data_IF_304160523085
#
_entry.id   IF_304160523085
#
_cell.length_a   1.000
_cell.length_b   1.000
_cell.length_c   1.000
_cell.angle_alpha   90.00
_cell.angle_beta   90.00
_cell.angle_gamma   90.00
#
_symmetry.space_group_name_H-M   'P 1'
#
loop_
_entity.id
_entity.type
_entity.pdbx_description
1 polymer ?
#
# COMPACT_ATOMS: atom_id res chain seq x y z
N UNK A 1 10.15 -21.73 -12.33
CA UNK A 1 9.59 -21.43 -13.36
C UNK A 1 8.81 -20.46 -13.69
N UNK A 2 9.19 -19.48 -14.36
CA UNK A 2 8.19 -18.14 -14.27
C UNK A 2 6.97 -18.79 -14.90
N UNK A 3 5.47 -18.56 -14.12
CA UNK A 3 4.07 -18.87 -14.51
C UNK A 3 3.25 -17.59 -15.40
N UNK A 4 3.40 -18.13 -16.35
CA UNK A 4 2.85 -17.11 -17.72
C UNK A 4 1.24 -16.71 -17.31
N UNK A 5 1.16 -15.90 -16.57
CA UNK A 5 0.13 -15.61 -16.02
C UNK A 5 -1.04 -15.16 -16.60
N UNK A 6 -0.80 -14.19 -18.16
CA UNK A 6 -1.52 -13.61 -19.33
C UNK A 6 -2.17 -14.98 -19.81
N UNK A 7 -1.58 -16.06 -20.00
CA UNK A 7 -2.12 -17.49 -20.83
C UNK A 7 -3.44 -18.27 -19.76
N UNK A 8 -2.78 -17.90 -18.57
CA UNK A 8 -4.19 -18.64 -17.69
C UNK A 8 -5.13 -17.92 -17.45
N UNK A 9 -5.22 -16.23 -17.53
CA UNK A 9 -5.98 -15.91 -17.94
C UNK A 9 -6.66 -15.33 -18.97
N UNK A 10 -6.16 -15.47 -20.15
CA UNK A 10 -6.72 -15.54 -21.35
C UNK A 10 -7.39 -16.36 -22.04
N UNK A 11 -7.56 -17.85 -21.48
CA UNK A 11 -8.23 -18.88 -21.80
C UNK A 11 -9.56 -19.24 -20.80
N UNK A 12 -9.88 -17.84 -20.10
CA UNK A 12 -10.75 -18.12 -19.57
C UNK A 12 -12.08 -16.51 -19.83
N UNK A 13 -12.51 -16.82 -21.32
CA UNK A 13 -13.50 -15.91 -21.96
C UNK A 13 -14.44 -15.71 -20.87
N UNK A 14 -14.70 -16.39 -20.26
CA UNK A 14 -16.27 -16.79 -19.68
C UNK A 14 -15.86 -15.75 -18.03
N UNK A 15 -15.04 -16.08 -17.45
CA UNK A 15 -14.62 -14.74 -16.16
C UNK A 15 -14.61 -16.28 -15.30
N UNK A 16 -14.47 -17.26 -15.41
CA UNK A 16 -14.97 -18.43 -14.11
C UNK A 16 -13.39 -18.28 -13.80
N UNK A 17 -13.77 -18.65 -12.38
CA UNK A 17 -12.51 -18.91 -11.30
C UNK A 17 -11.32 -19.68 -11.90
N UNK A 18 -10.12 -19.23 -11.86
CA UNK A 18 -9.02 -20.61 -11.83
C UNK A 18 -9.76 -21.93 -11.06
N UNK A 19 -9.17 -22.81 -11.93
CA UNK A 19 -9.74 -24.13 -10.44
C UNK A 19 -9.19 -23.95 -9.23
N UNK A 20 -8.35 -23.51 -8.81
CA UNK A 20 -7.34 -23.83 -7.72
C UNK A 20 -7.70 -22.47 -6.62
N UNK A 21 -8.88 -21.30 -7.04
CA UNK A 21 -8.55 -20.06 -6.15
C UNK A 21 -9.59 -20.35 -5.39
N UNK A 22 -9.10 -20.13 -4.54
CA UNK A 22 -10.02 -20.29 -2.77
C UNK A 22 -10.60 -18.81 -3.07
N UNK A 23 -11.77 -18.81 -2.76
CA UNK A 23 -12.81 -17.22 -2.29
C UNK A 23 -12.10 -17.09 -1.09
N UNK A 24 -11.43 -15.77 -0.95
CA UNK A 24 -11.37 -15.58 0.31
C UNK A 24 -12.55 -14.51 1.08
N UNK A 25 -13.67 -15.12 1.58
CA UNK A 25 -14.71 -14.56 2.18
C UNK A 25 -14.55 -13.72 3.93
N UNK A 26 -14.57 -12.04 3.33
CA UNK A 26 -14.23 -11.40 4.80
C UNK A 26 -15.61 -10.55 5.07
N UNK A 27 -15.39 -10.03 6.56
CA UNK A 27 -16.45 -9.10 6.74
C UNK A 27 -15.87 -7.43 7.14
N UNK A 28 -16.52 -6.51 7.20
CA UNK A 28 -16.11 -4.97 7.15
C UNK A 28 -15.20 -5.09 8.65
N UNK A 29 -13.89 -4.84 8.80
CA UNK A 29 -12.72 -4.96 9.16
C UNK A 29 -12.44 -6.14 9.26
N UNK A 30 -12.29 -7.13 8.80
CA UNK A 30 -11.78 -8.13 8.43
C UNK A 30 -10.21 -7.49 8.11
N UNK A 31 -8.73 -7.85 8.09
CA UNK A 31 -7.36 -8.05 8.04
C UNK A 31 -7.03 -9.29 7.52
N UNK A 32 -6.23 -9.04 6.08
CA UNK A 32 -5.74 -10.38 5.27
C UNK A 32 -4.61 -10.09 4.73
N UNK A 33 -3.45 -10.25 5.58
CA UNK A 33 -1.79 -10.53 4.67
C UNK A 33 -1.67 -11.47 4.36
N UNK A 34 -1.15 -11.05 3.07
CA UNK A 34 -0.43 -11.87 1.49
C UNK A 34 0.51 -11.51 1.30
N UNK A 35 1.30 -12.37 0.98
CA UNK A 35 2.76 -12.14 0.32
C UNK A 35 2.24 -11.28 -1.45
N UNK A 36 2.99 -10.62 -1.44
CA UNK A 36 3.06 -10.00 -2.59
C UNK A 36 2.80 -10.66 -4.14
N UNK A 37 3.67 -11.55 -3.89
CA UNK A 37 3.86 -12.68 -5.12
C UNK A 37 2.70 -13.41 -5.19
N UNK A 38 1.63 -13.40 -4.34
CA UNK A 38 0.21 -14.30 -4.31
C UNK A 38 -0.21 -13.96 -5.90
N UNK A 39 -0.82 -15.00 -6.13
CA UNK A 39 -1.72 -14.75 -7.66
C UNK A 39 -2.78 -14.31 -6.97
N UNK A 40 -3.56 -13.33 -6.89
CA UNK A 40 -5.33 -12.73 -6.44
C UNK A 40 -5.96 -12.07 -7.48
N UNK A 41 -6.82 -12.11 -7.36
CA UNK A 41 -7.72 -10.91 -8.01
C UNK A 41 -8.94 -10.53 -7.28
N UNK A 42 -10.23 -10.21 -7.80
CA UNK A 42 -11.40 -9.42 -7.54
C UNK A 42 -12.48 -9.88 -8.66
N UNK A 43 -13.87 -10.46 -8.20
CA UNK A 43 -14.82 -10.18 -8.75
C UNK A 43 -15.36 -9.01 -8.90
N UNK A 44 -15.97 -8.95 -10.16
CA UNK A 44 -17.11 -7.79 -10.33
C UNK A 44 -18.43 -8.14 -9.20
N UNK A 45 -19.19 -6.74 -8.20
CA UNK A 45 -19.48 -6.28 -7.56
C UNK A 45 -20.43 -6.68 -7.80
N UNK A 46 -21.37 -7.38 -7.87
CA UNK A 46 -22.84 -7.78 -8.08
C UNK A 46 -24.04 -7.38 -7.37
N UNK A 47 -23.70 -6.74 -6.10
CA UNK A 47 -24.48 -6.40 -5.27
C UNK A 47 -24.55 -4.67 -5.16
N UNK A 48 -26.01 -4.13 -5.12
CA UNK A 48 -26.22 -2.94 -5.43
C UNK A 48 -25.03 -1.89 -4.20
N UNK A 49 -24.97 -2.50 -2.94
CA UNK A 49 -23.84 -1.62 -2.38
C UNK A 49 -22.28 -1.91 -2.70
N UNK A 50 -21.70 -0.66 -2.56
CA UNK A 50 -20.15 -0.36 -3.22
C UNK A 50 -19.20 -1.67 -1.60
N UNK A 51 -18.37 -2.46 -2.57
CA UNK A 51 -17.58 -2.59 -1.92
C UNK A 51 -16.15 -2.06 -2.07
N UNK A 52 -15.68 -1.39 -0.43
CA UNK A 52 -14.69 -1.04 -0.25
C UNK A 52 -13.17 -1.77 0.32
N UNK A 53 -12.75 -1.91 -0.35
CA UNK A 53 -11.08 -2.32 -0.04
C UNK A 53 -10.00 -1.59 0.35
N UNK A 54 -8.97 -1.49 0.85
CA UNK A 54 -7.55 -0.73 1.36
C UNK A 54 -6.67 -1.77 0.86
N UNK A 55 -5.94 -1.45 0.51
CA UNK A 55 -4.79 -2.67 0.13
C UNK A 55 -3.10 -1.47 0.49
N UNK A 56 -2.51 -1.80 1.75
CA UNK A 56 -1.25 -1.78 1.91
C UNK A 56 0.14 -2.19 1.32
N UNK A 57 0.76 -1.58 0.78
CA UNK A 57 2.12 -2.95 0.97
C UNK A 57 3.27 -2.02 1.72
N UNK A 58 3.87 -3.22 2.48
CA UNK A 58 5.14 -3.20 3.19
C UNK A 58 6.26 -3.56 2.73
N UNK A 59 7.21 -2.91 2.92
CA UNK A 59 8.44 -3.68 2.11
C UNK A 59 9.80 -3.17 3.49
N UNK A 60 10.68 -4.63 3.53
CA UNK A 60 11.70 -4.05 4.18
C UNK A 60 12.35 -3.17 4.20
N UNK A 61 13.19 -2.64 4.39
CA UNK A 61 14.13 -1.19 4.29
C UNK A 61 15.09 -1.55 3.86
N UNK A 62 16.22 -2.92 3.97
CA UNK A 62 16.81 -3.44 2.76
C UNK A 62 16.60 -3.91 1.56
N UNK A 63 15.12 -3.86 1.94
CA UNK A 63 14.83 -4.33 -0.11
C UNK A 63 14.50 -3.38 -1.04
N UNK A 64 14.40 -2.19 -0.50
CA UNK A 64 14.18 -1.37 -1.12
C UNK A 64 15.59 -0.19 -1.39
N UNK A 65 16.21 -0.34 -0.55
CA UNK A 65 17.67 0.56 -0.59
C UNK A 65 18.05 0.60 -1.39
N UNK A 66 18.32 1.97 -2.34
CA UNK A 66 18.74 2.62 -3.44
C UNK A 66 18.51 1.51 -4.63
N UNK A 67 17.25 1.11 -4.53
CA UNK A 67 16.30 0.68 -5.91
C UNK A 67 16.09 1.67 -6.42
N UNK A 68 16.28 1.72 -7.86
CA UNK A 68 14.85 2.44 -8.77
C UNK A 68 13.92 1.86 -8.92
N UNK A 69 13.02 2.32 -7.98
CA UNK A 69 11.51 2.51 -7.47
C UNK A 69 10.65 3.66 -8.94
N UNK A 70 10.59 2.99 -10.08
CA UNK A 70 9.83 3.93 -10.83
C UNK A 70 8.70 2.76 -10.99
N UNK A 71 7.59 2.74 -10.27
CA UNK A 71 6.20 2.29 -10.53
C UNK A 71 5.64 3.01 -11.96
N UNK A 72 6.73 3.67 -12.57
CA UNK A 72 6.09 4.64 -13.55
C UNK A 72 4.82 3.99 -14.65
N UNK A 73 3.82 3.95 -13.97
CA UNK A 73 2.59 3.81 -14.44
C UNK A 73 2.51 4.90 -14.60
N UNK A 74 3.29 6.18 -14.83
CA UNK A 74 2.74 7.74 -15.37
C UNK A 74 1.97 7.29 -17.38
N UNK A 75 0.28 7.72 -17.37
CA UNK A 75 0.41 7.81 -19.07
C UNK A 75 0.75 9.14 -19.22
N UNK A 76 1.33 9.70 -18.41
CA UNK A 76 2.49 11.12 -18.88
C UNK A 76 4.03 11.04 -18.81
N UNK A 77 4.45 9.99 -19.77
CA UNK A 77 6.42 10.06 -19.94
C UNK A 77 7.34 10.95 -19.66
N UNK A 78 6.59 12.09 -19.53
CA UNK A 78 7.06 13.85 -19.30
C UNK A 78 7.73 13.22 -17.75
N UNK A 79 6.44 12.49 -17.21
CA UNK A 79 6.54 13.00 -15.91
C UNK A 79 7.24 11.50 -14.83
N UNK A 80 7.27 10.70 -15.86
CA UNK A 80 8.11 9.75 -14.96
C UNK A 80 9.84 9.88 -14.63
N UNK A 81 9.48 10.45 -13.49
CA UNK A 81 11.15 10.49 -13.45
C UNK A 81 11.44 9.25 -12.54
N UNK A 82 12.99 8.77 -12.50
CA UNK A 82 13.32 7.74 -12.52
C UNK A 82 13.20 8.06 -10.80
N UNK A 83 13.10 7.60 -9.92
CA UNK A 83 13.58 7.75 -8.04
C UNK A 83 13.95 6.88 -7.43
N UNK A 84 14.90 7.32 -7.18
CA UNK A 84 15.89 5.83 -6.44
C UNK A 84 15.38 6.56 -5.00
N UNK A 85 15.60 5.02 -4.32
CA UNK A 85 14.63 4.70 -2.38
C UNK A 85 16.13 5.20 -1.84
N UNK A 86 16.57 6.33 -1.65
CA UNK A 86 17.26 6.65 -1.00
C UNK A 86 16.81 6.42 0.95
N UNK A 87 17.57 6.87 1.61
CA UNK A 87 17.07 6.84 2.94
C UNK A 87 16.33 8.11 3.28
N UNK A 88 16.46 9.18 2.98
CA UNK A 88 16.03 10.13 2.96
C UNK A 88 14.70 10.06 2.38
N UNK A 89 14.01 9.47 1.21
CA UNK A 89 13.06 9.14 0.83
C UNK A 89 12.20 7.88 1.38
N UNK A 90 12.99 6.90 2.26
CA UNK A 90 12.36 5.84 2.68
C UNK A 90 12.05 6.42 3.51
N UNK A 91 12.44 7.18 4.45
CA UNK A 91 11.66 7.91 5.84
C UNK A 91 11.01 8.72 5.51
N UNK A 92 11.02 9.41 4.22
CA UNK A 92 9.92 10.53 4.13
C UNK A 92 8.48 9.31 4.03
N UNK A 93 8.36 8.41 3.33
CA UNK A 93 7.49 7.58 2.73
C UNK A 93 7.06 6.60 4.36
N UNK A 94 8.09 6.48 5.28
CA UNK A 94 7.90 5.80 6.14
C UNK A 94 6.97 6.93 7.55
N UNK A 95 7.14 8.22 7.21
CA UNK A 95 6.57 9.38 8.02
C UNK A 95 4.99 9.19 7.92
N UNK A 96 4.34 8.65 6.89
CA UNK A 96 2.73 7.96 7.18
C UNK A 96 2.65 7.43 7.83
N UNK A 97 3.25 6.30 8.68
CA UNK A 97 2.53 4.69 9.59
C UNK A 97 2.97 5.83 10.70
N UNK A 98 4.01 6.83 11.09
CA UNK A 98 3.61 7.31 12.16
C UNK A 98 3.29 8.25 12.68
N UNK A 99 2.53 8.97 11.49
CA UNK A 99 1.53 10.26 11.66
C UNK A 99 0.13 8.97 11.74
N UNK A 100 0.33 7.87 11.34
CA UNK A 100 -1.32 7.28 11.43
C UNK A 100 -1.28 6.36 13.36
N UNK A 101 -0.23 6.08 13.35
CA UNK A 101 0.18 5.69 14.97
C UNK A 101 -0.55 6.99 15.66
N UNK A 102 -0.03 7.83 15.79
CA UNK A 102 -0.19 9.30 16.31
C UNK A 102 -2.08 9.53 16.37
N UNK A 103 -2.29 9.45 14.99
CA UNK A 103 -4.11 9.47 14.72
C UNK A 103 -4.74 8.49 15.68
N UNK A 104 -4.40 7.53 15.08
CA UNK A 104 -5.19 5.94 16.54
C UNK A 104 -4.99 6.51 17.93
N UNK A 105 -3.75 6.87 18.11
CA UNK A 105 -3.68 7.37 19.64
C UNK A 105 -4.89 8.78 20.02
N UNK A 106 -4.54 9.19 19.20
CA UNK A 106 -5.64 10.50 19.66
C UNK A 106 -6.89 10.29 19.51
N UNK A 107 -7.78 9.27 18.56
CA UNK A 107 -9.04 8.75 18.86
C UNK A 107 -9.05 7.52 19.78
N UNK A 108 -8.43 7.04 19.97
CA UNK A 108 -8.06 5.57 21.34
C UNK A 108 -7.01 5.91 22.24
N UNK A 109 -7.30 7.16 23.45
CA UNK A 109 -6.07 7.23 24.13
C UNK A 109 -5.71 5.90 25.12
N UNK A 110 -6.69 5.09 25.26
CA UNK A 110 -6.60 4.06 26.41
C UNK A 110 -5.77 3.07 25.80
N UNK A 111 -5.51 3.00 24.35
CA UNK A 111 -4.90 2.11 24.06
C UNK A 111 -3.27 2.15 23.94
N UNK A 112 -2.96 1.01 24.00
CA UNK A 112 -0.81 0.85 23.97
C UNK A 112 -0.55 2.10 22.87
N UNK A 113 -0.07 2.95 22.97
CA UNK A 113 0.73 3.75 21.93
C UNK A 113 1.80 2.52 21.03
N UNK A 114 1.65 2.48 20.10
CA UNK A 114 2.58 1.34 19.31
C UNK A 114 3.91 2.40 19.18
N UNK A 115 4.85 2.10 19.46
CA UNK A 115 6.30 2.81 19.03
C UNK A 115 6.80 1.61 17.70
N UNK A 116 7.33 3.06 16.75
CA UNK A 116 7.51 2.53 15.87
C UNK A 116 9.10 3.32 15.66
N UNK A 117 9.96 2.39 15.25
CA UNK A 117 11.25 2.47 15.29
C UNK A 117 12.11 3.38 14.78
N UNK A 118 11.51 3.50 13.41
CA UNK A 118 12.64 5.07 12.98
C UNK A 118 12.24 6.32 13.12
N UNK A 119 11.06 6.39 14.09
CA UNK A 119 10.84 7.76 14.38
C UNK A 119 10.81 7.94 16.04
N UNK A 120 11.47 6.79 17.17
CA UNK A 120 11.08 6.63 18.19
C UNK A 120 11.49 8.04 19.08
N UNK A 121 13.02 8.70 18.79
CA UNK A 121 13.54 9.76 18.87
C UNK A 121 12.92 11.28 18.34
N UNK A 122 11.92 11.44 17.37
CA UNK A 122 11.46 11.89 17.24
C UNK A 122 9.77 12.14 16.43
N UNK A 123 9.08 11.48 17.58
CA UNK A 123 7.38 10.99 17.37
C UNK A 123 6.67 12.78 17.25
N UNK A 124 7.37 13.44 18.74
CA UNK A 124 6.42 15.06 18.29
C UNK A 124 6.46 15.21 17.84
N UNK A 125 7.13 15.37 16.30
CA UNK A 125 7.47 16.30 14.81
C UNK A 125 6.48 15.61 14.00
N UNK A 126 5.88 13.93 14.58
CA UNK A 126 4.85 13.56 13.10
C UNK A 126 3.57 13.51 13.91
N UNK A 127 3.42 14.11 14.97
CA UNK A 127 1.92 14.20 15.35
C UNK A 127 1.13 14.61 14.22
N UNK A 128 -0.44 13.48 14.57
CA UNK A 128 -1.76 13.94 13.20
C UNK A 128 -1.78 15.22 13.77
N UNK A 129 -1.96 16.26 12.54
CA UNK A 129 -2.78 17.22 12.27
C UNK A 129 -2.62 17.93 11.07
N UNK A 130 -3.17 19.34 10.59
CA UNK A 130 -3.47 19.41 9.14
C UNK A 130 -1.80 19.85 8.39
N UNK A 131 -1.35 19.71 9.19
CA UNK A 131 0.01 20.58 8.95
C UNK A 131 1.37 19.28 8.86
N UNK A 132 0.77 18.37 9.72
CA UNK A 132 1.42 17.18 9.35
C UNK A 132 1.33 16.53 7.93
N UNK A 133 -0.38 16.14 8.18
CA UNK A 133 -0.78 14.84 7.17
C UNK A 133 -0.30 15.78 5.45
N UNK A 134 -0.56 17.46 5.57
CA UNK A 134 -0.26 17.76 4.17
C UNK A 134 1.03 17.94 3.91
N UNK A 135 2.13 17.59 4.79
CA UNK A 135 3.58 17.23 4.22
C UNK A 135 3.94 15.94 3.90
N UNK A 136 3.14 14.70 4.95
CA UNK A 136 3.16 13.15 4.61
C UNK A 136 2.44 13.21 2.69
N UNK A 137 1.41 13.77 2.71
CA UNK A 137 0.44 13.57 1.36
C UNK A 137 1.27 14.39 0.30
N UNK A 138 2.26 15.00 0.70
CA UNK A 138 3.12 15.51 -0.65
C UNK A 138 4.01 14.43 -1.54
N UNK A 139 4.69 13.91 -0.71
CA UNK A 139 4.97 12.73 -0.97
C UNK A 139 3.97 11.81 -2.08
N UNK A 140 3.13 12.02 -1.42
CA UNK A 140 1.92 10.55 -2.42
C UNK A 140 1.11 11.15 -3.20
N UNK A 141 2.17 11.68 -4.39
CA UNK A 141 0.94 11.67 -5.63
C UNK A 141 0.32 10.42 -6.53
N UNK A 142 -0.55 10.37 -6.74
CA UNK A 142 -1.19 9.59 -7.72
C UNK A 142 -0.41 8.73 -8.73
N UNK A 143 0.33 9.43 -9.03
CA UNK A 143 1.77 8.72 -9.90
C UNK A 143 2.67 7.98 -9.35
N UNK A 144 2.30 7.83 -7.80
CA UNK A 144 3.14 7.15 -6.87
C UNK A 144 2.64 5.82 -6.97
N UNK A 145 1.22 6.05 -6.95
CA UNK A 145 0.51 4.49 -6.71
C UNK A 145 -0.08 3.97 -8.45
N UNK A 146 0.91 2.83 -8.65
CA UNK A 146 0.31 2.78 -9.85
C UNK A 146 -0.47 1.52 -9.81
N UNK A 147 -1.95 1.71 -9.59
CA UNK A 147 -3.17 0.95 -9.79
C UNK A 147 -2.78 0.15 -11.10
#
# INVERSE_FOLDING_TARGET
>A
GRIDIKSRVADNEDGELLPEAIPLVTHAGDVTIVNRHMLHGSFANTSPDPRVSITFGFYPHSSVLGVSGGLNISLDKDKSGEKIYDEEHIKRRSAVVQVAIDARHQVRPDERRYSYAPFVDCEDDYRYGPKTIESVLSDYTLYDIAL
#
